data_IF_746384010282
#
_entry.id   IF_746384010282
#
_cell.length_a   1.000
_cell.length_b   1.000
_cell.length_c   1.000
_cell.angle_alpha   90.00
_cell.angle_beta   90.00
_cell.angle_gamma   90.00
#
_symmetry.space_group_name_H-M   'P 1'
#
loop_
_entity.id
_entity.type
_entity.pdbx_description
1 polymer ?
#
# COMPACT_ATOMS: atom_id res chain seq x y z
N UNK A 1 -0.56 6.30 11.05
CA UNK A 1 -0.67 7.93 12.01
C UNK A 1 -1.12 7.51 13.17
N UNK A 2 0.01 8.10 13.90
CA UNK A 2 -0.20 8.02 15.50
C UNK A 2 -1.51 8.98 15.67
N UNK A 3 -2.30 8.82 17.00
CA UNK A 3 -3.32 9.60 17.37
C UNK A 3 -3.12 11.33 17.23
N UNK A 4 -2.02 11.46 17.54
CA UNK A 4 -1.26 12.65 17.57
C UNK A 4 -1.22 13.66 16.37
N UNK A 5 -0.66 12.39 15.16
CA UNK A 5 -0.34 12.95 14.12
C UNK A 5 -1.88 13.21 13.92
N UNK A 6 -2.65 12.65 14.23
CA UNK A 6 -4.30 12.67 13.46
C UNK A 6 -5.39 13.85 13.51
N UNK A 7 -4.99 14.10 14.85
CA UNK A 7 -5.58 15.39 15.91
C UNK A 7 -4.80 16.27 15.10
N UNK A 8 -3.44 16.55 14.62
CA UNK A 8 -2.54 17.65 14.22
C UNK A 8 -2.87 17.79 12.69
N UNK A 9 -3.07 16.73 11.80
CA UNK A 9 -4.05 16.83 10.28
C UNK A 9 -4.84 17.51 10.58
N UNK A 10 -6.29 16.91 11.51
CA UNK A 10 -7.43 17.76 11.30
C UNK A 10 -7.12 19.30 11.98
N UNK A 11 -6.51 19.45 12.72
CA UNK A 11 -6.49 21.04 12.77
C UNK A 11 -5.92 22.10 11.86
N UNK A 12 -5.03 21.29 11.38
CA UNK A 12 -4.21 21.70 9.56
C UNK A 12 -5.70 22.21 8.96
N UNK A 13 -6.14 21.22 8.62
CA UNK A 13 -7.89 21.04 7.70
C UNK A 13 -8.67 22.01 8.01
N UNK A 14 -8.80 22.36 9.54
CA UNK A 14 -9.92 23.55 10.16
C UNK A 14 -9.18 24.82 9.78
N UNK A 15 -7.82 25.17 10.33
CA UNK A 15 -7.46 25.92 9.83
C UNK A 15 -7.52 26.34 7.89
N UNK A 16 -7.26 25.42 7.70
CA UNK A 16 -7.30 25.88 6.02
C UNK A 16 -8.43 25.89 5.21
N UNK A 17 -9.60 25.46 6.09
CA UNK A 17 -11.00 25.76 5.57
C UNK A 17 -11.43 27.28 5.96
N UNK A 18 -11.04 27.60 7.19
CA UNK A 18 -11.07 29.14 7.46
C UNK A 18 -10.27 30.42 6.42
N UNK A 19 -9.35 29.56 5.93
CA UNK A 19 -8.46 30.56 5.01
C UNK A 19 -8.52 30.18 3.41
N UNK A 20 -9.49 29.32 2.80
CA UNK A 20 -9.70 29.15 1.52
C UNK A 20 -9.49 29.98 0.60
N UNK A 21 -9.48 31.00 0.87
CA UNK A 21 -9.57 32.34 -0.25
C UNK A 21 -8.68 33.44 0.20
N UNK A 22 -8.04 32.89 1.01
CA UNK A 22 -6.91 33.80 1.45
C UNK A 22 -5.40 33.59 1.41
N UNK A 23 -4.54 34.57 0.72
CA UNK A 23 -2.99 34.06 1.35
C UNK A 23 -2.57 33.66 2.37
N UNK A 24 -1.97 32.77 2.73
CA UNK A 24 -1.37 31.87 3.67
C UNK A 24 0.16 32.31 3.58
N UNK A 25 0.74 32.98 4.70
CA UNK A 25 2.03 33.25 5.09
C UNK A 25 2.32 32.07 5.85
N UNK A 26 3.16 31.30 5.46
CA UNK A 26 3.97 30.03 6.01
C UNK A 26 4.61 30.27 7.60
N UNK A 27 4.97 31.27 7.80
CA UNK A 27 5.41 31.62 9.22
C UNK A 27 4.24 32.18 10.08
N UNK A 28 2.80 32.86 9.01
CA UNK A 28 2.05 33.05 10.41
C UNK A 28 1.03 31.81 10.70
N UNK A 29 1.21 31.11 9.67
CA UNK A 29 0.17 29.56 10.02
C UNK A 29 0.61 28.93 11.36
N UNK A 30 2.24 29.07 11.31
CA UNK A 30 2.48 28.49 12.73
C UNK A 30 2.16 29.89 14.25
N UNK A 31 2.01 30.91 13.91
CA UNK A 31 1.81 31.57 15.09
C UNK A 31 0.51 31.84 14.99
N UNK A 32 -0.61 31.55 14.24
CA UNK A 32 -1.95 32.14 14.21
C UNK A 32 -2.35 30.48 14.60
N UNK A 33 -2.37 29.78 13.93
CA UNK A 33 -2.19 27.98 14.62
C UNK A 33 -2.91 27.98 15.90
N UNK A 34 -1.88 29.10 16.79
CA UNK A 34 -1.84 28.93 18.36
C UNK A 34 -3.19 29.59 18.56
N UNK A 35 -3.16 30.50 18.14
CA UNK A 35 -4.48 31.73 18.28
C UNK A 35 -5.63 30.85 18.31
N UNK A 36 -5.76 29.90 17.11
CA UNK A 36 -7.30 29.11 16.61
C UNK A 36 -7.21 27.86 17.12
N UNK A 37 -5.94 27.48 18.26
CA UNK A 37 -6.47 26.08 17.97
C UNK A 37 -6.78 26.07 19.69
N UNK A 38 -7.21 27.09 20.66
CA UNK A 38 -7.93 26.56 21.97
C UNK A 38 -8.69 25.30 21.65
N UNK A 39 -8.71 25.04 22.99
CA UNK A 39 -9.89 23.71 23.33
C UNK A 39 -8.94 22.39 22.70
N UNK A 40 -9.86 21.09 21.84
CA UNK A 40 -9.37 19.77 21.12
C UNK A 40 -8.04 19.83 20.64
N UNK A 41 -7.32 20.85 20.17
CA UNK A 41 -5.99 20.65 19.36
C UNK A 41 -5.05 21.02 20.19
N UNK A 42 -4.94 21.84 21.56
CA UNK A 42 -4.54 22.40 22.74
C UNK A 42 -3.29 21.79 22.82
N UNK A 43 -3.38 20.37 22.57
CA UNK A 43 -2.05 19.27 22.85
C UNK A 43 -1.06 19.16 21.84
N UNK A 44 -1.76 19.56 20.67
CA UNK A 44 -0.52 19.76 19.21
C UNK A 44 0.41 20.25 19.07
N UNK A 45 1.83 19.85 18.77
CA UNK A 45 3.06 20.37 18.91
C UNK A 45 3.06 20.70 17.67
N UNK A 46 3.71 22.46 17.73
CA UNK A 46 4.12 22.97 16.56
C UNK A 46 5.05 22.21 15.43
N UNK A 47 5.87 21.17 15.89
CA UNK A 47 6.65 20.45 14.81
C UNK A 47 5.62 19.56 13.97
N UNK A 48 4.60 18.81 14.72
CA UNK A 48 4.08 18.08 13.88
C UNK A 48 2.91 19.01 13.02
N UNK A 49 2.44 20.24 13.37
CA UNK A 49 1.67 21.24 12.19
C UNK A 49 2.79 21.47 10.98
N UNK A 50 4.14 21.92 11.62
CA UNK A 50 4.85 22.13 10.20
C UNK A 50 5.41 21.14 9.35
N UNK A 51 5.08 19.79 10.17
CA UNK A 51 5.38 18.70 9.00
C UNK A 51 4.33 18.39 8.35
N UNK A 52 2.89 18.42 8.63
CA UNK A 52 1.84 18.16 8.01
C UNK A 52 1.89 19.34 7.05
N UNK A 53 2.17 21.02 7.42
CA UNK A 53 1.81 21.88 5.89
C UNK A 53 3.15 21.52 5.31
N UNK A 54 4.48 21.32 5.13
CA UNK A 54 5.35 20.40 4.38
C UNK A 54 4.85 19.07 3.72
N UNK A 55 4.27 18.58 4.08
CA UNK A 55 3.44 17.28 3.81
C UNK A 55 2.48 17.53 2.96
N UNK A 56 1.85 18.80 3.08
CA UNK A 56 0.67 19.39 1.89
C UNK A 56 1.18 19.91 0.78
N UNK A 57 1.74 20.96 1.32
CA UNK A 57 3.00 21.44 -0.02
C UNK A 57 3.57 20.52 -0.72
N UNK A 58 4.09 19.11 -0.22
CA UNK A 58 4.61 18.10 -1.38
C UNK A 58 3.83 17.43 -1.94
N UNK A 59 2.45 17.20 -1.66
CA UNK A 59 1.59 16.99 -2.19
C UNK A 59 0.77 17.54 -3.34
N UNK A 60 1.16 18.80 -3.24
CA UNK A 60 0.49 20.16 -4.05
C UNK A 60 -0.69 20.77 -3.26
N UNK A 61 -1.07 20.94 -2.26
CA UNK A 61 -1.98 21.40 -1.94
C UNK A 61 -1.65 22.91 -1.78
N UNK A 62 -0.45 22.91 -1.60
CA UNK A 62 -0.56 24.78 -1.85
C UNK A 62 0.98 24.65 -3.12
N UNK A 63 1.16 26.10 -3.38
CA UNK A 63 1.84 26.70 -4.40
C UNK A 63 2.83 27.83 -3.62
N UNK A 64 3.61 28.29 -3.69
CA UNK A 64 4.44 29.73 -3.78
C UNK A 64 2.79 30.77 -4.22
N UNK A 65 2.95 31.52 -3.40
CA UNK A 65 1.99 32.66 -4.09
C UNK A 65 2.76 33.75 -4.92
N UNK A 66 2.51 33.82 -6.20
CA UNK A 66 3.24 34.32 -7.30
C UNK A 66 3.09 35.88 -7.03
N UNK A 67 1.55 36.49 -6.67
CA UNK A 67 1.51 37.49 -6.55
C UNK A 67 2.08 38.33 -4.80
N UNK A 68 2.59 37.56 -4.04
CA UNK A 68 3.29 38.34 -3.11
C UNK A 68 4.77 37.58 -2.70
N UNK A 69 5.74 38.25 -1.58
CA UNK A 69 6.72 38.52 -1.44
C UNK A 69 6.95 36.81 -0.81
N UNK A 70 8.43 36.71 -0.65
CA UNK A 70 8.37 35.39 -0.58
C UNK A 70 8.36 34.74 0.98
N UNK A 71 7.64 33.31 1.01
CA UNK A 71 7.34 32.54 1.89
C UNK A 71 5.78 32.74 2.20
N UNK A 72 5.06 33.66 0.81
CA UNK A 72 3.53 33.26 1.00
C UNK A 72 3.28 31.85 0.28
N UNK A 73 2.33 31.19 0.51
CA UNK A 73 1.39 30.34 -0.19
C UNK A 73 0.29 30.29 -0.57
N UNK A 74 -0.47 29.65 -1.34
CA UNK A 74 -1.98 29.80 -2.04
C UNK A 74 -2.35 28.69 -2.17
N UNK A 75 -3.51 28.20 -1.74
CA UNK A 75 -4.24 27.10 -1.82
C UNK A 75 -4.21 26.85 -3.24
N UNK A 76 -3.58 25.46 -4.16
CA UNK A 76 -3.59 25.46 -5.12
C UNK A 76 -5.52 24.93 -5.76
N UNK A 77 -5.92 24.61 -6.85
CA UNK A 77 -6.73 24.45 -6.81
C UNK A 77 -7.37 22.67 -6.65
N UNK A 78 -6.77 22.22 -6.50
CA UNK A 78 -6.56 20.69 -6.13
C UNK A 78 -6.25 21.23 -4.84
N UNK A 79 -5.74 21.74 -3.80
CA UNK A 79 -5.93 21.79 -2.22
C UNK A 79 -7.37 22.44 -1.94
N UNK A 80 -8.15 22.93 -3.01
CA UNK A 80 -9.02 23.92 -2.50
C UNK A 80 -10.83 22.18 -2.63
N UNK A 81 -10.16 21.84 -3.84
CA UNK A 81 -11.12 20.63 -4.50
C UNK A 81 -11.04 19.68 -3.39
N UNK A 82 -9.90 19.29 -2.17
CA UNK A 82 -10.03 18.43 -1.45
C UNK A 82 -10.38 18.52 0.26
N UNK A 83 -10.51 19.97 0.18
CA UNK A 83 -11.26 20.72 1.48
C UNK A 83 -12.20 20.39 1.42
N UNK A 84 -13.25 21.24 0.08
CA UNK A 84 -14.40 20.56 -0.26
C UNK A 84 -14.91 18.99 -0.48
N UNK A 85 -14.30 17.97 -0.42
CA UNK A 85 -14.73 16.63 -0.36
C UNK A 85 -14.69 16.15 0.60
N UNK A 86 -14.01 17.10 1.86
CA UNK A 86 -13.95 16.62 3.22
C UNK A 86 -12.55 15.52 3.32
N UNK A 87 -11.99 15.49 2.40
CA UNK A 87 -11.35 14.59 1.85
C UNK A 87 -10.02 14.64 3.00
N UNK A 88 -10.02 13.57 4.04
CA UNK A 88 -8.85 13.25 4.67
C UNK A 88 -7.95 12.41 3.79
N UNK A 89 -6.38 12.87 3.51
CA UNK A 89 -5.42 12.12 3.00
C UNK A 89 -5.52 10.50 3.84
N UNK A 90 -6.32 9.36 3.64
CA UNK A 90 -6.27 8.53 3.85
C UNK A 90 -5.05 8.10 3.16
N UNK A 91 -4.42 7.58 3.35
CA UNK A 91 -3.21 6.56 2.68
C UNK A 91 -2.27 7.26 1.69
N UNK A 92 -0.89 7.14 1.36
CA UNK A 92 0.11 6.15 2.33
C UNK A 92 1.27 6.88 2.61
N UNK A 93 1.05 7.04 4.16
CA UNK A 93 2.84 7.44 4.46
C UNK A 93 3.86 6.31 3.80
N UNK A 94 4.05 6.81 2.89
CA UNK A 94 5.17 5.36 2.13
C UNK A 94 6.19 4.66 3.43
N UNK A 95 6.81 5.80 3.90
CA UNK A 95 7.68 5.52 5.42
C UNK A 95 7.32 4.52 6.22
N UNK A 96 5.70 5.06 7.14
CA UNK A 96 5.01 4.20 7.99
C UNK A 96 4.16 3.38 7.47
N UNK A 97 3.79 2.92 6.14
CA UNK A 97 3.57 1.96 4.77
C UNK A 97 4.25 0.56 5.27
N UNK A 98 5.55 1.08 4.85
CA UNK A 98 6.70 0.42 4.28
C UNK A 98 6.94 -0.33 5.90
N UNK A 99 7.34 0.15 6.83
CA UNK A 99 7.73 -0.10 8.26
C UNK A 99 6.41 -0.99 8.81
N UNK A 100 5.26 -0.70 8.87
CA UNK A 100 4.33 -1.82 9.03
C UNK A 100 4.12 -2.84 8.62
N UNK A 101 4.60 -2.77 7.15
CA UNK A 101 4.62 -3.74 6.36
C UNK A 101 6.03 -5.43 7.12
N UNK A 102 6.97 -4.64 7.01
CA UNK A 102 8.61 -5.04 7.63
C UNK A 102 8.24 -5.48 8.94
N UNK A 103 7.15 -5.03 9.88
CA UNK A 103 6.87 -5.28 11.19
C UNK A 103 6.47 -7.04 11.32
N UNK A 104 4.96 -6.83 10.46
CA UNK A 104 4.06 -7.81 10.01
C UNK A 104 4.93 -9.15 9.44
N UNK A 105 6.07 -9.10 8.18
CA UNK A 105 6.16 -9.42 7.17
C UNK A 105 7.67 -9.79 7.80
N UNK A 106 8.08 -9.82 8.62
CA UNK A 106 9.65 -10.08 8.77
C UNK A 106 10.52 -10.33 7.86
N UNK A 107 10.34 -11.84 6.97
CA UNK A 107 10.97 -12.04 5.94
C UNK A 107 10.15 -11.88 4.72
N UNK A 108 9.68 -10.67 4.28
CA UNK A 108 9.07 -10.04 3.03
C UNK A 108 10.43 -10.14 2.32
N UNK A 109 10.28 -10.32 0.93
CA UNK A 109 11.19 -10.38 -0.10
C UNK A 109 11.73 -8.57 -0.43
N UNK A 110 13.05 -8.20 -0.17
CA UNK A 110 13.55 -7.26 -0.90
C UNK A 110 13.06 -6.39 -1.88
N UNK A 111 12.91 -7.44 -2.96
CA UNK A 111 12.46 -6.84 -4.09
C UNK A 111 11.50 -6.90 -4.35
N UNK A 112 10.38 -7.62 -3.89
CA UNK A 112 9.09 -7.08 -4.04
C UNK A 112 8.39 -5.85 -3.23
N UNK A 113 9.47 -5.80 -1.52
CA UNK A 113 8.80 -4.72 -0.92
C UNK A 113 9.37 -3.22 -1.82
N UNK A 114 10.48 -2.91 -2.20
CA UNK A 114 11.20 -2.54 -3.31
C UNK A 114 10.16 -1.27 -4.14
N UNK A 115 9.71 -2.51 -4.93
CA UNK A 115 8.78 -2.38 -6.03
C UNK A 115 7.24 -1.57 -5.07
N UNK A 116 7.02 -2.30 -4.15
CA UNK A 116 5.95 -2.04 -4.04
C UNK A 116 6.13 -0.31 -3.19
N UNK A 117 7.31 0.18 -2.87
CA UNK A 117 7.87 1.36 -2.36
C UNK A 117 7.68 2.09 -2.96
N UNK A 118 8.16 2.09 -4.29
CA UNK A 118 8.34 2.60 -5.30
C UNK A 118 6.92 2.97 -5.92
N UNK A 119 6.17 1.95 -5.38
CA UNK A 119 4.36 2.38 -6.27
C UNK A 119 3.84 3.27 -4.88
N UNK A 120 3.93 3.25 -3.93
CA UNK A 120 3.71 3.89 -2.89
C UNK A 120 4.24 5.82 -3.01
N UNK A 121 5.59 5.86 -3.16
CA UNK A 121 5.91 7.56 -3.60
C UNK A 121 5.28 7.48 -4.65
N UNK A 122 5.09 6.71 -5.94
CA UNK A 122 4.33 7.10 -7.40
C UNK A 122 3.01 7.17 -6.86
N UNK A 123 2.03 6.79 -5.82
CA UNK A 123 1.19 7.37 -5.17
C UNK A 123 0.73 8.71 -5.13
N UNK A 124 1.71 9.12 -4.20
CA UNK A 124 2.00 10.41 -3.38
C UNK A 124 1.90 11.61 -4.21
N UNK A 125 2.93 10.94 -5.47
CA UNK A 125 3.42 11.64 -6.35
C UNK A 125 1.92 11.89 -7.87
N UNK A 126 1.39 11.23 -7.36
CA UNK A 126 -0.03 11.42 -8.54
C UNK A 126 0.11 11.01 -10.02
N UNK A 127 1.50 10.03 -10.00
CA UNK A 127 1.90 8.74 -11.00
C UNK A 127 1.41 7.77 -11.12
N UNK A 128 -0.14 7.63 -10.97
CA UNK A 128 -0.85 6.47 -11.42
C UNK A 128 -0.64 5.51 -11.91
N UNK A 129 -0.63 5.70 -13.19
CA UNK A 129 0.11 4.91 -14.24
C UNK A 129 1.60 3.81 -13.58
N UNK A 130 2.73 5.03 -13.08
CA UNK A 130 4.15 4.07 -12.53
C UNK A 130 3.74 3.46 -11.29
N UNK A 131 2.74 3.65 -10.18
CA UNK A 131 2.09 2.86 -9.41
C UNK A 131 1.91 1.70 -9.48
N UNK A 132 0.85 2.09 -10.68
CA UNK A 132 0.10 0.70 -11.08
C UNK A 132 1.01 -0.36 -11.35
N UNK A 133 1.83 -0.24 -12.38
CA UNK A 133 2.74 -0.83 -12.88
C UNK A 133 3.95 -1.60 -11.62
N UNK A 134 4.27 -0.42 -10.91
CA UNK A 134 4.82 -1.31 -10.06
C UNK A 134 4.66 -1.84 -8.48
N UNK A 135 3.21 -1.48 -8.35
CA UNK A 135 2.50 -2.87 -7.52
C UNK A 135 2.05 -3.81 -8.08
N UNK A 136 2.06 -3.86 -9.52
CA UNK A 136 2.19 -5.24 -10.28
C UNK A 136 3.05 -5.89 -10.79
N UNK A 137 4.49 -5.30 -10.49
CA UNK A 137 5.83 -5.98 -10.12
C UNK A 137 5.63 -6.63 -8.58
N UNK A 138 5.27 -5.86 -7.63
CA UNK A 138 5.65 -6.20 -6.09
C UNK A 138 4.71 -7.62 -6.29
N UNK A 139 3.52 -7.77 -6.90
CA UNK A 139 2.70 -8.74 -6.96
C UNK A 139 3.03 -9.72 -7.34
N UNK A 140 3.71 -9.58 -8.65
CA UNK A 140 4.37 -11.10 -9.34
C UNK A 140 5.59 -11.55 -9.23
N UNK A 141 6.07 -10.71 -7.95
CA UNK A 141 7.65 -11.17 -7.26
C UNK A 141 6.98 -11.85 -6.39
N UNK A 142 5.81 -11.29 -5.57
CA UNK A 142 5.66 -12.14 -4.43
C UNK A 142 4.96 -13.89 -4.94
N UNK A 143 4.13 -13.87 -5.99
CA UNK A 143 3.53 -14.68 -6.59
C UNK A 143 4.78 -16.13 -7.63
N UNK A 144 5.93 -15.31 -7.85
CA UNK A 144 6.89 -16.31 -8.32
C UNK A 144 7.67 -16.80 -7.34
N UNK A 145 7.66 -16.18 -5.69
CA UNK A 145 8.35 -16.76 -4.24
C UNK A 145 7.58 -17.98 -3.91
N UNK A 146 6.19 -17.63 -4.00
CA UNK A 146 5.17 -18.65 -3.58
C UNK A 146 5.68 -19.70 -4.55
N UNK A 147 5.52 -19.47 -5.87
CA UNK A 147 5.68 -20.88 -6.17
C UNK A 147 7.24 -21.49 -5.88
N UNK A 148 8.23 -20.71 -6.04
CA UNK A 148 9.52 -21.25 -5.70
C UNK A 148 9.33 -22.12 -4.80
N UNK A 149 8.37 -21.92 -3.41
CA UNK A 149 8.66 -22.34 -1.80
C UNK A 149 7.48 -23.46 -2.02
N UNK A 150 6.75 -23.62 -3.04
CA UNK A 150 6.19 -24.61 -3.50
C UNK A 150 7.04 -25.70 -4.25
N UNK A 151 7.42 -25.56 -5.05
CA UNK A 151 8.65 -26.65 -5.98
C UNK A 151 9.45 -26.65 -4.73
N UNK A 152 9.85 -25.82 -3.55
CA UNK A 152 11.09 -26.78 -3.02
C UNK A 152 10.71 -27.32 -1.92
N UNK A 153 8.98 -27.65 -1.63
CA UNK A 153 8.42 -28.14 -0.37
C UNK A 153 8.11 -29.96 -1.54
N UNK A 154 8.19 -29.75 -3.06
CA UNK A 154 7.80 -30.66 -3.35
C UNK A 154 9.39 -31.08 -4.32
N UNK A 155 10.43 -31.32 -3.94
CA UNK A 155 11.76 -31.56 -4.61
C UNK A 155 11.79 -32.59 -5.74
N UNK A 156 10.71 -33.87 -5.30
CA UNK A 156 11.37 -34.75 -5.56
C UNK A 156 9.86 -34.96 -7.12
N UNK A 157 9.00 -34.50 -7.16
CA UNK A 157 7.54 -34.20 -7.82
C UNK A 157 8.12 -33.64 -9.58
N UNK A 158 9.01 -34.53 -10.29
CA UNK A 158 9.70 -34.14 -11.58
C UNK A 158 8.21 -33.57 -12.55
N UNK A 159 7.33 -34.00 -12.16
CA UNK A 159 6.06 -33.29 -13.38
C UNK A 159 5.59 -32.09 -12.81
N UNK A 160 5.40 -32.13 -11.28
CA UNK A 160 5.31 -30.71 -11.14
C UNK A 160 6.42 -29.68 -11.35
N UNK A 161 7.65 -30.00 -11.38
CA UNK A 161 8.45 -29.26 -11.70
C UNK A 161 8.33 -28.51 -13.32
N UNK A 162 8.28 -30.16 -13.76
CA UNK A 162 8.14 -30.20 -15.39
C UNK A 162 7.01 -28.96 -15.99
N UNK A 163 5.74 -28.93 -15.04
CA UNK A 163 4.48 -28.26 -15.75
C UNK A 163 4.86 -26.67 -15.01
N UNK A 164 5.80 -26.06 -14.29
CA UNK A 164 6.37 -25.21 -13.92
C UNK A 164 6.49 -24.30 -14.45
N UNK A 165 7.83 -24.88 -15.51
CA UNK A 165 8.77 -24.99 -16.10
C UNK A 165 8.78 -24.27 -17.65
N UNK A 166 7.52 -25.21 -17.86
CA UNK A 166 7.01 -25.59 -19.50
C UNK A 166 6.26 -24.23 -19.72
N UNK A 167 6.09 -22.83 -19.08
CA UNK A 167 5.56 -21.54 -19.26
C UNK A 167 6.01 -20.27 -18.66
N UNK A 168 6.36 -19.14 -19.83
CA UNK A 168 7.08 -18.04 -19.05
C UNK A 168 5.86 -17.46 -18.51
N UNK A 169 4.58 -17.50 -19.09
CA UNK A 169 3.52 -16.96 -18.52
C UNK A 169 3.19 -17.05 -17.22
N UNK A 170 3.21 -15.52 -16.53
CA UNK A 170 2.85 -15.84 -14.75
C UNK A 170 1.24 -16.01 -14.80
N UNK A 171 0.43 -15.60 -15.20
CA UNK A 171 -0.85 -16.33 -15.16
C UNK A 171 -1.25 -17.88 -15.63
N UNK A 172 -0.57 -18.54 -16.15
CA UNK A 172 -0.54 -19.91 -16.58
C UNK A 172 -0.11 -20.43 -15.17
N UNK A 173 1.20 -19.89 -14.96
CA UNK A 173 2.15 -20.62 -13.25
C UNK A 173 1.00 -20.34 -12.24
N UNK A 174 0.51 -19.38 -11.84
CA UNK A 174 -0.66 -18.86 -11.04
C UNK A 174 -1.69 -19.64 -10.94
N UNK A 175 -2.39 -20.04 -12.40
CA UNK A 175 -3.35 -20.92 -12.55
C UNK A 175 -3.00 -22.48 -11.95
N UNK A 176 -1.72 -22.69 -12.10
CA UNK A 176 -1.27 -24.19 -12.02
C UNK A 176 -1.16 -23.77 -10.29
N UNK A 177 -0.24 -22.76 -9.72
CA UNK A 177 -0.58 -23.15 -8.16
C UNK A 177 -1.45 -23.11 -7.74
N UNK A 178 -2.62 -22.54 -8.03
CA UNK A 178 -4.17 -23.00 -7.35
C UNK A 178 -4.57 -23.63 -7.30
N UNK A 179 -4.73 -24.44 -8.34
CA UNK A 179 -4.83 -25.89 -8.77
C UNK A 179 -4.06 -26.64 -7.39
N UNK A 180 -2.39 -26.99 -7.61
CA UNK A 180 -1.72 -27.32 -6.89
C UNK A 180 -1.78 -27.40 -5.71
N UNK A 181 -2.03 -26.12 -4.73
CA UNK A 181 -2.73 -26.58 -3.72
C UNK A 181 -3.78 -26.90 -3.25
N UNK A 182 -4.91 -27.26 -4.33
CA UNK A 182 -6.02 -27.70 -3.95
C UNK A 182 -5.92 -29.07 -4.55
N UNK A 183 -4.77 -29.79 -5.29
CA UNK A 183 -5.21 -31.46 -5.64
C UNK A 183 -4.15 -31.97 -4.69
N UNK A 184 -3.58 -31.14 -4.50
CA UNK A 184 -2.06 -31.81 -3.09
C UNK A 184 -2.84 -31.76 -1.51
N UNK A 185 -4.39 -31.18 -1.84
CA UNK A 185 -4.67 -30.48 -0.18
C UNK A 185 -3.32 -30.25 0.65
N UNK A 186 -2.71 -28.88 0.08
CA UNK A 186 -1.87 -28.38 0.58
C UNK A 186 -2.20 -28.13 2.49
N UNK A 187 -3.31 -27.39 2.32
CA UNK A 187 -3.91 -26.89 4.31
C UNK A 187 -3.98 -28.47 4.99
N UNK A 188 -4.00 -29.71 4.69
CA UNK A 188 -3.90 -31.09 5.26
C UNK A 188 -2.67 -31.04 5.41
N UNK A 189 -1.64 -31.15 4.68
CA UNK A 189 -0.28 -31.41 4.75
C UNK A 189 0.55 -30.68 5.34
N UNK A 190 0.47 -29.43 5.51
CA UNK A 190 0.95 -28.86 6.48
C UNK A 190 -0.16 -28.20 7.53
N UNK A 191 -0.95 -28.90 8.10
CA UNK A 191 -1.28 -29.12 9.28
C UNK A 191 -0.65 -30.70 9.63
N UNK A 192 -0.58 -31.24 8.80
CA UNK A 192 0.03 -32.78 9.68
C UNK A 192 1.87 -32.56 10.11
N UNK A 193 2.32 -31.72 9.76
CA UNK A 193 3.71 -31.21 10.03
C UNK A 193 3.51 -30.73 11.70
N UNK A 194 2.47 -30.63 12.35
CA UNK A 194 2.11 -29.80 13.36
C UNK A 194 1.12 -30.17 14.05
N UNK A 195 1.23 -31.63 14.95
CA UNK A 195 -0.22 -32.72 15.30
C UNK A 195 -0.54 -32.05 16.55
N UNK A 196 0.08 -30.98 17.01
CA UNK A 196 0.05 -31.04 18.50
C UNK A 196 -0.06 -29.71 19.35
N UNK A 197 0.66 -28.54 18.08
CA UNK A 197 1.05 -26.67 18.07
C UNK A 197 -0.49 -26.11 17.56
N UNK A 198 -0.92 -25.83 18.50
CA UNK A 198 -2.53 -25.07 18.86
C UNK A 198 -2.14 -24.02 17.56
N UNK A 199 -1.33 -23.08 18.45
CA UNK A 199 -0.84 -21.77 17.38
C UNK A 199 -0.62 -21.98 15.81
N UNK A 200 0.40 -22.88 15.89
CA UNK A 200 0.24 -23.22 14.59
C UNK A 200 -0.48 -23.66 13.50
N UNK A 201 -1.67 -24.35 14.32
CA UNK A 201 -2.37 -24.84 13.67
C UNK A 201 -3.57 -23.91 13.39
N UNK A 202 -3.90 -22.93 14.14
CA UNK A 202 -4.35 -21.53 14.40
C UNK A 202 -4.08 -20.97 13.25
N UNK A 203 -2.70 -20.76 13.03
CA UNK A 203 -1.81 -20.19 12.33
C UNK A 203 -2.33 -20.03 10.89
N UNK A 204 -2.37 -21.74 9.83
CA UNK A 204 -2.89 -22.25 9.22
C UNK A 204 -3.95 -22.42 8.52
N UNK A 205 -4.98 -22.60 9.69
CA UNK A 205 -6.21 -22.39 9.58
C UNK A 205 -6.67 -20.89 8.75
N UNK A 206 -6.40 -19.78 9.42
CA UNK A 206 -6.01 -18.42 9.13
C UNK A 206 -5.55 -18.16 7.79
N UNK A 207 -4.67 -18.63 7.21
CA UNK A 207 -3.99 -18.48 6.32
C UNK A 207 -5.21 -18.77 4.53
N UNK A 208 -5.43 -20.36 5.12
CA UNK A 208 -6.18 -20.84 4.55
C UNK A 208 -8.12 -20.58 4.40
N UNK A 209 -8.22 -19.58 5.00
CA UNK A 209 -10.03 -18.88 4.77
C UNK A 209 -9.63 -17.96 3.89
N UNK A 210 -10.80 -18.85 2.77
CA UNK A 210 -10.64 -17.97 1.05
C UNK A 210 -9.57 -17.98 0.62
N UNK A 211 -8.35 -18.29 0.80
CA UNK A 211 -7.06 -18.33 0.06
C UNK A 211 -6.83 -18.78 -1.31
N UNK A 212 -7.30 -19.34 -1.89
CA UNK A 212 -7.92 -19.45 -3.88
C UNK A 212 -8.09 -18.23 -4.04
N UNK A 213 -9.92 -17.30 -2.96
CA UNK A 213 -10.52 -16.66 -3.88
C UNK A 213 -9.59 -15.24 -3.62
N UNK A 214 -8.90 -14.96 -2.47
CA UNK A 214 -7.92 -14.04 -2.08
C UNK A 214 -6.74 -13.60 -3.06
N UNK A 215 -6.21 -14.80 -3.52
CA UNK A 215 -5.18 -14.95 -4.14
C UNK A 215 -5.73 -14.65 -5.53
N UNK A 216 -6.51 -15.23 -6.06
CA UNK A 216 -7.24 -15.40 -7.48
C UNK A 216 -7.43 -13.87 -7.84
N UNK A 217 -8.40 -12.94 -6.94
CA UNK A 217 -8.75 -11.52 -7.31
C UNK A 217 -8.02 -10.91 -6.93
N UNK A 218 -6.40 -10.71 -6.31
CA UNK A 218 -5.64 -10.14 -6.02
C UNK A 218 -4.62 -10.06 -6.77
N UNK A 219 -4.12 -11.48 -7.23
CA UNK A 219 -3.32 -11.45 -8.14
C UNK A 219 -3.72 -10.81 -9.25
N UNK A 220 -5.27 -11.62 -9.98
CA UNK A 220 -5.90 -11.05 -11.35
C UNK A 220 -6.31 -9.23 -11.56
N UNK A 221 -6.69 -8.58 -10.16
CA UNK A 221 -6.57 -7.36 -10.12
C UNK A 221 -5.20 -6.44 -10.25
N UNK A 222 -3.84 -6.88 -9.22
CA UNK A 222 -2.61 -6.32 -10.02
C UNK A 222 -2.35 -6.60 -11.39
N UNK A 223 -2.36 -7.57 -11.77
CA UNK A 223 -1.66 -8.54 -12.94
C UNK A 223 -2.46 -7.71 -14.62
N UNK A 224 -4.08 -7.46 -13.85
CA UNK A 224 -4.72 -6.92 -15.19
C UNK A 224 -4.63 -5.05 -15.32
N UNK A 225 -4.51 -4.84 -14.07
CA UNK A 225 -4.40 -3.22 -13.75
C UNK A 225 -2.95 -2.91 -14.40
N UNK A 226 -1.47 -3.60 -14.15
CA UNK A 226 -0.31 -3.68 -14.80
C UNK A 226 0.00 -3.80 -15.85
N UNK A 227 -1.12 -4.76 -16.77
CA UNK A 227 -1.06 -5.30 -18.05
C UNK A 227 -1.35 -3.95 -18.59
N UNK A 228 -2.91 -3.55 -18.27
CA UNK A 228 -3.43 -2.15 -19.12
C UNK A 228 -2.32 -0.89 -18.87
N UNK A 229 -1.70 -0.81 -17.78
CA UNK A 229 -0.83 0.85 -17.41
C UNK A 229 0.82 0.45 -18.68
N UNK A 230 0.82 -0.66 -18.77
CA UNK A 230 2.12 -1.32 -19.21
C UNK A 230 2.23 -0.77 -20.97
N UNK A 231 0.53 -1.32 -21.31
CA UNK A 231 0.01 -1.18 -22.61
C UNK A 231 -0.20 0.35 -22.58
N UNK A 232 0.31 0.79 -23.98
CA UNK A 232 -0.16 2.37 -24.87
C UNK A 232 -1.46 2.27 -25.00
N UNK A 233 -2.16 2.37 -24.23
CA UNK A 233 -3.90 1.95 -24.29
C UNK A 233 -4.98 3.50 -24.44
N UNK A 234 -3.97 4.39 -23.53
CA UNK A 234 -4.77 5.43 -23.40
C UNK A 234 -5.36 5.11 -21.73
N UNK A 235 -5.03 4.08 -21.46
CA UNK A 235 -6.03 3.96 -19.99
C UNK A 235 -5.45 4.71 -18.76
N UNK A 236 -6.59 5.29 -18.14
CA UNK A 236 -6.49 6.34 -17.34
C UNK A 236 -6.63 5.65 -15.62
N UNK A 237 -5.99 5.82 -15.13
CA UNK A 237 -5.81 5.15 -13.50
C UNK A 237 -6.79 6.28 -12.22
N UNK A 238 -7.65 5.81 -11.63
CA UNK A 238 -8.09 6.39 -11.07
C UNK A 238 -7.30 6.39 -9.56
N UNK A 239 -7.62 7.90 -8.78
CA UNK A 239 -6.50 8.02 -7.30
C UNK A 239 -7.17 6.44 -6.60
N UNK A 240 -8.37 7.14 -6.34
CA UNK A 240 -9.02 6.11 -4.99
C UNK A 240 -9.11 4.63 -5.27
N UNK A 241 -9.10 3.97 -6.70
CA UNK A 241 -8.90 2.86 -7.26
C UNK A 241 -7.40 2.27 -6.75
N UNK A 242 -6.42 3.53 -6.93
CA UNK A 242 -5.20 3.21 -6.79
C UNK A 242 -4.37 2.97 -5.52
N UNK A 243 -5.05 4.12 -4.97
CA UNK A 243 -5.19 4.04 -2.85
C UNK A 243 -5.57 2.48 -2.14
N UNK A 244 -6.51 1.94 -3.01
CA UNK A 244 -7.44 1.07 -2.56
C UNK A 244 -6.50 -0.46 -2.72
N UNK A 245 -6.59 -0.82 -4.17
CA UNK A 245 -4.95 -1.25 -4.35
C UNK A 245 -4.38 -1.44 -3.45
N UNK A 246 -3.43 -0.35 -2.99
CA UNK A 246 -2.16 -0.03 -2.22
C UNK A 246 -2.65 -0.59 -1.17
N UNK A 247 -4.01 -0.43 -0.63
CA UNK A 247 -3.97 -0.58 0.97
C UNK A 247 -4.55 -2.10 1.17
N UNK A 248 -4.79 -3.02 -0.20
CA UNK A 248 -5.08 -4.17 0.15
C UNK A 248 -4.02 -5.13 0.02
N UNK A 249 -2.95 -4.38 -0.30
CA UNK A 249 -1.31 -5.50 -0.52
C UNK A 249 -0.70 -6.04 0.64
N UNK A 250 -0.77 -5.26 1.93
CA UNK A 250 -0.18 -5.33 3.26
C UNK A 250 -0.91 -7.15 3.43
N UNK A 251 -2.10 -7.66 3.45
CA UNK A 251 -2.89 -8.40 3.56
C UNK A 251 -2.58 -9.63 2.74
N UNK A 252 -3.01 -9.72 1.70
CA UNK A 252 -2.21 -10.02 0.08
C UNK A 252 -1.15 -10.72 0.75
N UNK A 253 -0.23 -10.08 0.99
CA UNK A 253 1.79 -10.04 1.05
C UNK A 253 1.61 -10.95 2.66
N UNK A 254 0.66 -10.83 3.48
CA UNK A 254 0.94 -11.43 4.55
C UNK A 254 0.22 -12.97 4.71
N UNK A 255 -0.63 -13.24 3.54
CA UNK A 255 -1.44 -14.00 3.13
C UNK A 255 -0.07 -15.11 2.58
N UNK A 256 0.70 -14.82 1.57
CA UNK A 256 1.95 -15.32 0.97
C UNK A 256 3.13 -15.47 1.39
N UNK A 257 3.62 -14.71 2.45
CA UNK A 257 4.54 -14.73 3.10
C UNK A 257 4.64 -15.75 3.85
N UNK A 258 3.09 -16.13 4.72
CA UNK A 258 2.37 -16.90 5.34
C UNK A 258 2.97 -18.07 5.25
N UNK A 259 2.27 -18.39 3.90
CA UNK A 259 2.46 -19.54 3.09
C UNK A 259 4.04 -20.40 3.59
N UNK A 260 4.54 -19.43 2.58
CA UNK A 260 5.79 -19.69 2.44
C UNK A 260 7.01 -20.22 3.86
N UNK A 261 6.50 -19.47 4.62
CA UNK A 261 6.92 -19.44 5.91
C UNK A 261 7.01 -20.74 6.37
N UNK A 262 5.94 -21.88 6.27
CA UNK A 262 5.31 -23.02 6.41
C UNK A 262 6.09 -23.92 4.91
N UNK A 263 6.38 -23.68 4.06
CA UNK A 263 6.18 -24.48 3.20
C UNK A 263 8.65 -25.09 3.24
N UNK A 264 9.19 -24.22 3.74
CA UNK A 264 10.12 -24.60 4.33
C UNK A 264 10.13 -25.58 5.49
#
# INVERSE_FOLDING_TARGET
MSEEREKAFDSVLKYLENKKDSPILFQSVLGEYKQYNQGFFADVSLDDVSEILQDLFLDGWFSPDPTQSDNWLRLTSYGRSQLELNYKPVFLDPVATIQKIEESIPNMDNIALDYFRESLWAIKKRLYLSATVTMGCASERSILLLIEAVLDHYPNDKTLISEFTKSYSIKKKFSLLIKTIKEKNLKNELLSKYPSDNDKIEEINRLFVDVDTHLDLMFSIYRINRNDAGHPTGRRFNEDMVKANAAMFKNYSEIIYGLISHLY
#
